data_IF_684244397146
#
_entry.id   IF_684244397146
#
_cell.length_a   1.000
_cell.length_b   1.000
_cell.length_c   1.000
_cell.angle_alpha   90.00
_cell.angle_beta   90.00
_cell.angle_gamma   90.00
#
_symmetry.space_group_name_H-M   'P 1'
#
loop_
_entity.id
_entity.type
_entity.pdbx_description
1 polymer ?
#
# COMPACT_ATOMS: atom_id res chain seq x y z
N UNK A 1 25.02 -4.12 5.76
CA UNK A 1 23.72 -5.16 6.81
C UNK A 1 22.61 -4.05 6.61
N UNK A 2 21.09 -3.70 5.22
CA UNK A 2 20.54 -3.06 5.09
C UNK A 2 19.56 -3.60 5.78
N UNK A 3 19.08 -2.20 6.84
CA UNK A 3 17.90 -2.89 7.32
C UNK A 3 16.61 -2.62 6.68
N UNK A 4 15.54 -3.86 6.40
CA UNK A 4 14.27 -3.88 5.73
C UNK A 4 13.21 -3.94 6.67
N UNK A 5 12.67 -2.56 6.34
CA UNK A 5 11.57 -1.50 6.72
C UNK A 5 10.23 -2.43 6.10
N UNK A 6 9.62 -2.82 6.97
CA UNK A 6 8.20 -3.15 6.39
C UNK A 6 7.04 -1.78 6.69
N UNK A 7 6.60 -1.37 5.54
CA UNK A 7 5.64 -0.30 5.55
C UNK A 7 4.22 -0.70 5.46
N UNK A 8 3.59 -0.87 6.46
CA UNK A 8 1.98 -1.29 6.16
C UNK A 8 1.48 -0.21 5.35
N UNK A 9 0.13 -0.78 4.39
CA UNK A 9 -0.21 0.18 3.40
C UNK A 9 -1.04 1.42 3.67
N UNK A 10 -0.63 1.36 4.86
CA UNK A 10 -1.34 3.40 5.12
C UNK A 10 -0.41 3.83 5.21
N UNK A 11 1.36 3.94 5.20
CA UNK A 11 2.20 4.89 5.34
C UNK A 11 2.59 5.54 3.89
N UNK A 12 3.03 6.56 3.50
CA UNK A 12 3.06 7.46 2.54
C UNK A 12 4.82 7.20 2.80
N UNK A 13 5.65 7.13 1.61
CA UNK A 13 7.34 7.12 1.64
C UNK A 13 7.70 7.97 2.24
N UNK A 14 7.22 9.29 2.46
CA UNK A 14 7.58 10.36 3.19
C UNK A 14 7.46 9.96 4.96
N UNK A 15 5.61 9.77 4.81
CA UNK A 15 5.81 9.08 6.49
C UNK A 15 7.17 8.48 6.86
N UNK A 16 7.13 7.28 6.06
CA UNK A 16 8.18 5.73 6.29
C UNK A 16 9.70 6.93 6.57
N UNK A 17 10.34 8.02 5.65
CA UNK A 17 11.27 8.74 5.91
C UNK A 17 11.44 9.18 6.98
N UNK A 18 10.77 10.30 7.30
CA UNK A 18 10.62 10.49 8.74
C UNK A 18 10.35 10.14 10.20
N UNK A 19 9.65 8.80 10.36
CA UNK A 19 9.80 7.82 11.36
C UNK A 19 10.43 7.62 12.00
N UNK A 20 12.01 7.73 10.84
CA UNK A 20 13.33 6.69 11.68
C UNK A 20 14.38 7.63 11.62
N UNK A 21 14.09 8.66 12.55
CA UNK A 21 15.43 9.40 12.65
C UNK A 21 16.85 8.49 13.07
N UNK A 22 17.58 9.20 12.03
CA UNK A 22 19.49 8.26 12.44
C UNK A 22 19.74 7.28 11.42
N UNK A 23 18.27 6.87 10.66
CA UNK A 23 18.35 5.77 9.29
C UNK A 23 19.39 5.91 8.44
N UNK A 24 20.18 6.31 8.01
CA UNK A 24 20.27 5.78 6.55
C UNK A 24 19.54 5.59 5.18
N UNK A 25 18.39 6.09 4.92
CA UNK A 25 17.68 5.62 4.14
C UNK A 25 17.82 5.05 2.60
N UNK A 26 19.62 5.36 2.24
CA UNK A 26 20.36 4.95 1.71
C UNK A 26 20.74 3.50 1.96
N UNK A 27 20.22 2.64 2.81
CA UNK A 27 20.84 1.29 3.69
C UNK A 27 19.03 0.49 3.91
N UNK A 28 18.11 1.59 3.55
CA UNK A 28 16.74 0.98 3.64
C UNK A 28 16.17 0.08 2.86
N UNK A 29 15.62 -1.39 2.88
CA UNK A 29 14.48 -1.55 1.87
C UNK A 29 13.42 -1.41 2.13
N UNK A 30 12.28 -0.77 2.12
CA UNK A 30 11.04 -0.80 1.76
C UNK A 30 10.35 -1.96 1.43
N UNK A 31 9.46 -2.65 1.64
CA UNK A 31 8.37 -3.42 1.57
C UNK A 31 6.96 -2.45 1.29
N UNK A 32 6.40 -3.16 0.17
CA UNK A 32 4.88 -2.51 0.04
C UNK A 32 3.86 -3.61 -1.03
N UNK A 33 2.73 -4.03 -0.75
CA UNK A 33 1.76 -4.50 -1.79
C UNK A 33 1.33 -3.99 -2.69
N UNK A 34 1.00 -3.97 -3.85
CA UNK A 34 0.25 -3.39 -4.98
C UNK A 34 -1.04 -4.13 -4.99
N UNK A 35 -2.38 -3.64 -5.25
CA UNK A 35 -3.67 -4.88 -6.17
C UNK A 35 -4.21 -3.75 -6.53
N UNK A 36 -4.88 -4.65 -7.96
CA UNK A 36 -5.63 -3.99 -8.89
C UNK A 36 -6.10 -2.58 -8.32
N UNK A 37 -6.18 -1.75 -9.01
CA UNK A 37 -6.70 -0.69 -8.59
C UNK A 37 -8.39 -0.73 -8.53
N UNK A 38 -9.19 -1.34 -9.40
CA UNK A 38 -10.73 -1.63 -9.07
C UNK A 38 -11.18 -2.60 -8.18
N UNK A 39 -10.22 -3.44 -7.84
CA UNK A 39 -10.28 -4.37 -6.29
C UNK A 39 -10.35 -3.93 -5.35
N UNK A 40 -8.81 -3.37 -5.31
CA UNK A 40 -8.68 -2.07 -4.35
C UNK A 40 -10.01 -1.48 -3.58
N UNK A 41 -10.35 -0.51 -4.75
CA UNK A 41 -11.49 0.25 -4.70
C UNK A 41 -12.63 -0.43 -4.14
N UNK A 42 -13.03 -1.51 -5.01
CA UNK A 42 -14.21 -2.17 -4.00
C UNK A 42 -13.92 -2.90 -3.08
N UNK A 43 -12.87 -3.25 -2.48
CA UNK A 43 -12.67 -3.60 -1.26
C UNK A 43 -12.62 -3.33 -0.15
N UNK A 44 -12.35 -1.55 -0.67
CA UNK A 44 -12.23 -0.02 0.56
C UNK A 44 -14.03 0.35 0.90
N UNK A 45 -14.41 0.22 -0.03
CA UNK A 45 -15.89 0.58 -0.49
C UNK A 45 -16.75 -0.22 0.96
N UNK A 46 -16.64 -1.67 0.45
CA UNK A 46 -17.18 -2.63 1.30
C UNK A 46 -16.68 -2.30 2.99
N UNK A 47 -15.24 -2.90 2.92
CA UNK A 47 -14.73 -1.82 4.49
C UNK A 47 -15.05 -1.02 4.97
N UNK A 48 -15.11 0.32 4.58
CA UNK A 48 -15.96 1.55 5.13
C UNK A 48 -17.40 1.37 5.85
N UNK A 49 -18.10 0.31 4.77
CA UNK A 49 -19.92 0.34 4.84
C UNK A 49 -19.81 -0.36 6.35
N UNK A 50 -18.99 -1.85 5.80
CA UNK A 50 -19.25 -2.74 7.11
C UNK A 50 -18.69 -2.18 8.57
N UNK A 51 -17.86 -1.14 8.57
CA UNK A 51 -17.14 -0.76 9.83
C UNK A 51 -18.37 0.10 10.48
N UNK A 52 -19.32 0.19 9.90
CA UNK A 52 -20.04 1.82 10.30
C UNK A 52 -19.54 3.01 10.52
N UNK A 53 -20.42 3.83 11.31
CA UNK A 53 -19.39 4.90 11.52
C UNK A 53 -18.23 5.35 12.62
N UNK A 54 -17.35 4.22 12.34
CA UNK A 54 -16.32 3.89 13.08
C UNK A 54 -15.12 4.16 11.56
N UNK A 55 -15.57 4.34 10.61
CA UNK A 55 -14.59 4.41 9.30
C UNK A 55 -14.72 6.04 8.72
N UNK A 56 -13.94 6.40 8.46
CA UNK A 56 -14.10 7.72 8.10
C UNK A 56 -15.05 8.29 7.43
N UNK A 57 -14.99 7.23 6.00
CA UNK A 57 -15.85 7.36 4.91
C UNK A 57 -17.40 6.62 4.75
N UNK A 58 -17.49 6.39 6.08
CA UNK A 58 -18.65 5.60 6.40
C UNK A 58 -20.48 6.08 5.58
N UNK A 59 -20.04 7.76 5.86
CA UNK A 59 -21.45 8.61 5.33
C UNK A 59 -21.92 8.58 4.37
N UNK A 60 -20.70 9.01 3.27
CA UNK A 60 -20.77 8.38 2.07
C UNK A 60 -20.74 7.39 1.25
N UNK A 61 -20.49 6.17 1.98
CA UNK A 61 -20.77 4.42 1.26
C UNK A 61 -21.79 3.87 2.10
N UNK A 62 -22.44 4.64 3.02
CA UNK A 62 -23.87 3.92 3.80
C UNK A 62 -24.96 4.13 2.18
N UNK A 63 -24.98 5.12 2.04
CA UNK A 63 -26.09 5.44 1.84
C UNK A 63 -25.88 5.65 -0.20
N UNK A 64 -25.03 4.89 -0.83
CA UNK A 64 -24.57 4.46 -2.07
C UNK A 64 -24.26 3.48 -2.53
N UNK A 65 -24.48 3.24 -3.84
CA UNK A 65 -24.19 1.75 -4.51
C UNK A 65 -22.68 1.81 -4.18
N UNK A 66 -22.11 0.76 -4.85
CA UNK A 66 -20.55 0.95 -4.82
C UNK A 66 -20.25 1.61 -6.53
N UNK A 67 -21.25 1.77 -7.52
CA UNK A 67 -21.10 1.80 -8.73
C UNK A 67 -21.25 3.55 -8.48
N UNK A 68 -22.39 4.39 -7.76
CA UNK A 68 -22.36 5.48 -7.18
C UNK A 68 -20.96 6.07 -6.94
N UNK A 69 -20.80 5.50 -5.87
CA UNK A 69 -19.64 5.99 -4.95
C UNK A 69 -18.34 6.11 -5.94
N UNK A 70 -18.24 4.83 -6.25
CA UNK A 70 -16.73 5.08 -7.25
C UNK A 70 -16.62 6.10 -8.18
N UNK A 71 -17.90 6.44 -9.37
CA UNK A 71 -17.64 7.82 -9.75
C UNK A 71 -17.59 9.12 -8.79
N UNK A 72 -17.80 9.07 -7.46
CA UNK A 72 -17.80 10.34 -6.69
C UNK A 72 -16.31 10.23 -6.52
N UNK A 73 -15.85 9.48 -6.66
CA UNK A 73 -14.22 9.26 -6.05
C UNK A 73 -13.16 9.96 -6.95
N UNK A 74 -12.30 11.13 -6.42
CA UNK A 74 -11.04 11.34 -6.74
C UNK A 74 -9.68 11.11 -6.78
N UNK A 75 -9.71 10.14 -6.73
CA UNK A 75 -8.67 9.10 -6.17
C UNK A 75 -8.18 8.45 -7.00
N UNK A 76 -6.46 9.13 -6.39
CA UNK A 76 -5.59 8.49 -7.06
C UNK A 76 -4.96 7.00 -5.94
N UNK A 77 -5.40 7.27 -5.02
CA UNK A 77 -4.92 6.52 -4.20
C UNK A 77 -3.92 6.02 -4.23
N UNK A 78 -2.97 4.32 -4.68
CA UNK A 78 -2.37 4.02 -4.51
C UNK A 78 -1.14 4.90 -5.14
N UNK A 79 -1.49 5.91 -6.13
CA UNK A 79 -0.24 6.66 -6.11
C UNK A 79 -0.10 7.51 -5.31
N UNK A 80 -1.06 8.00 -4.64
CA UNK A 80 -0.72 9.61 -3.96
C UNK A 80 0.47 8.95 -2.67
N UNK A 81 0.58 7.61 -2.37
CA UNK A 81 1.89 6.99 -1.75
C UNK A 81 2.85 6.99 -2.33
N UNK A 82 3.39 7.10 -3.52
CA UNK A 82 4.87 7.56 -4.38
C UNK A 82 4.52 8.09 -5.16
N UNK A 83 3.40 9.40 -5.78
CA UNK A 83 3.84 10.49 -6.54
C UNK A 83 4.37 11.19 -5.53
N UNK A 84 5.52 11.94 -5.93
CA UNK A 84 6.29 13.17 -5.65
C UNK A 84 5.01 14.02 -4.64
N UNK A 85 5.04 14.50 -3.24
CA UNK A 85 4.50 15.01 -3.16
C UNK A 85 4.54 17.40 -2.78
N UNK A 86 3.49 16.97 -4.07
CA UNK A 86 3.32 19.10 -4.09
C UNK A 86 3.27 19.16 -2.52
N UNK A 87 3.76 19.38 -1.57
CA UNK A 87 3.67 19.98 -0.82
C UNK A 87 2.64 20.83 -0.88
N UNK A 88 1.22 20.92 -0.08
CA UNK A 88 0.48 22.55 -0.04
C UNK A 88 1.27 23.45 1.22
N UNK A 89 1.54 24.34 1.46
CA UNK A 89 2.84 24.84 2.28
C UNK A 89 2.32 25.35 3.88
N UNK A 90 0.72 24.98 4.00
CA UNK A 90 0.28 25.61 5.07
C UNK A 90 0.17 24.31 6.15
N UNK A 91 1.23 23.72 7.11
CA UNK A 91 0.86 23.11 8.14
C UNK A 91 0.05 21.93 8.47
N UNK A 92 -0.12 21.20 7.37
CA UNK A 92 -0.82 19.74 7.59
C UNK A 92 -0.12 18.93 6.32
N UNK A 93 0.02 17.40 6.53
CA UNK A 93 0.43 16.35 5.60
C UNK A 93 -0.45 15.81 5.14
N UNK A 94 -1.01 16.25 4.06
CA UNK A 94 -2.07 15.98 3.21
C UNK A 94 -2.01 14.97 2.26
N UNK A 95 -1.96 14.08 2.13
CA UNK A 95 -1.76 13.34 0.60
C UNK A 95 -2.81 13.54 -0.25
N UNK A 96 -2.33 14.12 -1.30
CA UNK A 96 -2.96 14.91 -2.67
C UNK A 96 -3.53 13.46 -3.12
N UNK A 97 -5.02 13.88 -3.31
CA UNK A 97 -5.99 12.51 -3.36
C UNK A 97 -6.49 12.41 -5.14
N UNK A 98 -6.16 13.63 -5.55
CA UNK A 98 -6.76 13.58 -6.89
C UNK A 98 -5.63 14.48 -8.11
N UNK A 99 -6.17 14.71 -9.17
CA UNK A 99 -4.90 15.18 -10.44
C UNK A 99 -3.96 14.98 -10.44
N UNK A 100 -3.16 13.77 -10.66
CA UNK A 100 -2.17 13.23 -10.94
C UNK A 100 -2.22 13.23 -12.54
N UNK A 101 -0.63 13.81 -12.94
CA UNK A 101 -0.28 13.65 -14.16
C UNK A 101 0.54 12.56 -14.46
N UNK A 102 0.82 12.52 -16.01
CA UNK A 102 2.12 11.91 -16.09
C UNK A 102 3.27 11.83 -15.63
N UNK A 103 3.98 12.96 -15.35
CA UNK A 103 5.10 13.04 -14.31
C UNK A 103 4.57 12.31 -13.02
N UNK A 104 4.06 12.31 -12.00
CA UNK A 104 3.13 11.76 -11.05
C UNK A 104 3.75 10.24 -11.54
N UNK A 105 3.15 9.29 -12.21
CA UNK A 105 2.85 8.47 -12.55
C UNK A 105 4.48 7.75 -12.75
N UNK A 106 5.03 8.48 -13.33
CA UNK A 106 6.58 8.02 -13.90
C UNK A 106 7.43 8.31 -12.50
N UNK A 107 7.27 9.42 -11.55
CA UNK A 107 8.04 9.06 -10.55
C UNK A 107 7.74 8.25 -9.27
N UNK A 108 6.36 7.91 -9.40
CA UNK A 108 5.76 6.87 -8.54
C UNK A 108 6.39 5.33 -9.19
N UNK A 109 6.73 5.02 -10.40
CA UNK A 109 7.04 4.07 -10.72
C UNK A 109 8.75 3.92 -10.42
N UNK A 110 9.42 5.27 -11.04
CA UNK A 110 10.87 4.95 -10.38
C UNK A 110 11.27 4.92 -8.74
N UNK A 111 10.19 5.55 -7.98
CA UNK A 111 10.73 5.69 -6.69
C UNK A 111 10.60 3.57 -6.31
N UNK A 112 9.13 3.39 -6.70
CA UNK A 112 9.07 2.12 -6.76
C UNK A 112 10.40 1.41 -7.33
N UNK A 113 10.83 1.49 -7.98
CA UNK A 113 11.29 0.31 -8.79
C UNK A 113 13.07 0.91 -7.86
N UNK A 114 13.45 1.58 -7.01
CA UNK A 114 14.78 2.34 -6.78
C UNK A 114 14.59 1.34 -4.93
N UNK A 115 13.81 1.61 -4.58
CA UNK A 115 13.46 1.96 -3.00
C UNK A 115 12.51 1.03 -2.42
N UNK A 116 11.58 0.20 -3.14
CA UNK A 116 10.61 -1.00 -2.76
C UNK A 116 10.75 -2.25 -3.57
N UNK A 117 10.94 -3.00 -2.47
CA UNK A 117 10.55 -4.85 -3.02
C UNK A 117 8.77 -4.82 -2.78
N UNK A 118 8.48 -4.98 -3.97
CA UNK A 118 7.06 -4.61 -4.52
C UNK A 118 6.33 -5.93 -4.95
N UNK A 119 5.53 -6.48 -3.96
CA UNK A 119 4.48 -7.52 -3.58
C UNK A 119 3.45 -7.19 -4.24
N UNK A 120 2.75 -8.28 -5.10
CA UNK A 120 1.21 -7.88 -5.26
C UNK A 120 -0.23 -8.74 -4.51
N UNK A 121 -1.09 -8.47 -4.02
CA UNK A 121 -2.08 -8.72 -3.10
C UNK A 121 -2.63 -10.34 -3.81
N UNK A 122 -2.91 -10.19 -4.93
CA UNK A 122 -3.44 -11.22 -6.15
C UNK A 122 -2.27 -12.34 -6.18
N UNK A 123 -1.14 -12.28 -6.10
CA UNK A 123 -0.09 -13.05 -6.10
C UNK A 123 0.77 -13.38 -5.05
N UNK A 124 0.02 -13.77 -3.46
CA UNK A 124 0.70 -14.00 -2.24
C UNK A 124 1.81 -14.83 -1.91
N UNK A 125 1.39 -16.12 -2.76
CA UNK A 125 2.49 -17.30 -2.71
C UNK A 125 4.29 -16.55 -3.62
N UNK A 126 3.80 -15.85 -4.46
CA UNK A 126 4.98 -15.12 -5.38
C UNK A 126 5.60 -13.46 -4.10
N UNK A 127 4.46 -12.91 -3.97
CA UNK A 127 5.10 -12.17 -2.91
C UNK A 127 5.79 -12.81 -2.02
N UNK A 128 5.65 -13.52 -1.13
CA UNK A 128 6.22 -14.20 0.41
C UNK A 128 7.44 -14.73 0.05
N UNK A 129 7.56 -16.02 -2.09
CA UNK A 129 8.65 -15.76 -1.86
C UNK A 129 9.92 -14.52 -2.75
N UNK A 130 9.52 -13.76 -2.96
CA UNK A 130 10.42 -12.36 -3.21
C UNK A 130 10.80 -12.10 -1.65
N UNK A 131 9.65 -11.85 -1.25
CA UNK A 131 10.39 -11.73 0.49
C UNK A 131 11.26 -12.24 1.07
N UNK A 132 11.17 -13.76 0.82
CA UNK A 132 12.29 -14.73 1.50
C UNK A 132 13.16 -14.55 0.59
N UNK A 133 13.64 -14.12 -0.38
CA UNK A 133 14.58 -14.17 -1.18
C UNK A 133 15.73 -12.93 -1.36
N UNK A 134 14.83 -11.61 -1.15
CA UNK A 134 15.22 -10.38 -0.87
C UNK A 134 15.22 -9.84 0.39
N UNK A 135 14.98 -10.76 1.60
CA UNK A 135 14.90 -9.88 3.09
C UNK A 135 15.37 -11.64 4.02
N UNK A 136 16.88 -11.03 4.13
CA UNK A 136 17.47 -12.42 4.93
C UNK A 136 17.20 -12.60 6.04
N UNK A 137 16.44 -11.46 7.00
CA UNK A 137 15.54 -11.91 8.40
C UNK A 137 14.07 -12.92 8.11
N UNK A 138 13.88 -12.45 6.65
CA UNK A 138 12.44 -13.67 6.59
C UNK A 138 13.33 -14.43 6.03
N UNK A 139 13.94 -14.97 5.20
CA UNK A 139 14.46 -16.21 4.98
C UNK A 139 14.48 -17.08 6.28
N UNK A 140 15.56 -16.63 7.19
CA UNK A 140 16.01 -17.31 8.43
C UNK A 140 14.70 -17.54 8.87
N UNK A 141 13.43 -16.37 9.00
CA UNK A 141 12.53 -16.78 10.07
C UNK A 141 11.64 -18.15 9.23
N UNK A 142 11.73 -17.77 8.11
CA UNK A 142 11.20 -19.38 7.35
C UNK A 142 11.66 -20.81 7.22
N UNK A 143 13.00 -20.19 7.58
CA UNK A 143 13.62 -21.92 7.62
C UNK A 143 13.04 -22.49 9.20
N UNK A 144 13.25 -21.24 9.85
CA UNK A 144 13.19 -22.09 11.33
C UNK A 144 11.72 -22.65 11.59
N UNK A 145 10.72 -21.77 10.77
CA UNK A 145 9.20 -21.66 10.76
C UNK A 145 8.77 -22.13 9.31
N UNK A 146 8.95 -23.33 8.65
CA UNK A 146 8.20 -23.26 7.27
C UNK A 146 7.16 -23.14 6.76
N UNK A 147 5.75 -23.31 8.08
CA UNK A 147 4.32 -22.99 7.72
C UNK A 147 4.35 -21.09 7.50
N UNK A 148 5.30 -20.23 7.91
CA UNK A 148 5.05 -18.90 7.21
C UNK A 148 5.40 -18.64 6.19
N UNK A 149 5.96 -19.60 5.20
CA UNK A 149 5.75 -19.57 3.80
C UNK A 149 4.50 -19.96 2.95
N UNK A 150 3.55 -20.27 3.78
CA UNK A 150 2.19 -20.93 3.12
C UNK A 150 1.30 -19.64 3.36
N UNK A 151 0.78 -19.34 1.74
CA UNK A 151 -0.33 -18.24 1.82
C UNK A 151 -1.76 -18.76 2.98
N UNK A 152 -1.63 -19.31 4.04
CA UNK A 152 -2.90 -19.71 4.90
C UNK A 152 -4.59 -19.32 4.25
N UNK A 153 -4.52 -18.12 3.05
CA UNK A 153 -5.50 -17.35 3.25
C UNK A 153 -5.92 -17.02 1.66
N UNK A 154 -5.10 -18.01 0.96
CA UNK A 154 -5.65 -18.06 -0.67
C UNK A 154 -7.18 -17.69 -0.79
N UNK A 155 -7.19 -16.70 -0.55
CA UNK A 155 -9.03 -16.18 -0.48
C UNK A 155 -9.61 -17.26 -2.13
N UNK A 156 -10.75 -18.11 -1.07
CA UNK A 156 -11.75 -18.63 -1.57
C UNK A 156 -12.64 -17.15 -1.90
N UNK A 157 -12.75 -16.72 -3.06
CA UNK A 157 -13.23 -15.70 -3.65
C UNK A 157 -14.45 -15.51 -2.61
N UNK A 158 -14.14 -14.05 -2.30
CA UNK A 158 -15.68 -13.29 -2.04
C UNK A 158 -16.24 -12.61 -3.49
N UNK A 159 -17.26 -14.26 -3.31
CA UNK A 159 -18.11 -14.51 -4.28
C UNK A 159 -19.09 -13.04 -4.17
N UNK A 160 -19.00 -11.68 -4.04
CA UNK A 160 -20.40 -10.91 -3.53
C UNK A 160 -21.08 -10.99 -4.48
#
# INVERSE_FOLDING_TARGET
>A
NAKVYGGLNHLSYYELSQSWPGTHMDTAAFFTTLRHPWERLNSHYHYAKSLGGVHVLYTETANTSFEEWSKSMSDGYMLSYFANHIFTEVGGHELRRCCFDRKDLEDAKTLLREKFIIGLVEEPQRTIELLRCKVFWVHKAMEANPSLGEAAHVNKGYAY
#
